data_IF_713325017139
#
_entry.id   IF_713325017139
#
_cell.length_a   1.000
_cell.length_b   1.000
_cell.length_c   1.000
_cell.angle_alpha   90.00
_cell.angle_beta   90.00
_cell.angle_gamma   90.00
#
_symmetry.space_group_name_H-M   'P 1'
#
loop_
_entity.id
_entity.type
_entity.pdbx_description
1 polymer ?
#
# COMPACT_ATOMS: atom_id res chain seq x y z
N UNK A 1 -38.27 3.27 -3.04
CA UNK A 1 -37.90 2.01 -2.08
C UNK A 1 -35.98 2.46 -1.15
N UNK A 2 -35.90 2.08 -0.31
CA UNK A 2 -34.78 2.54 0.17
C UNK A 2 -33.58 1.52 -0.01
N UNK A 3 -32.69 2.38 -0.63
CA UNK A 3 -31.14 1.97 -1.37
C UNK A 3 -30.28 2.03 -0.05
N UNK A 4 -29.90 0.71 -0.07
CA UNK A 4 -28.63 0.40 1.02
C UNK A 4 -26.74 0.34 0.47
N UNK A 5 -26.51 1.34 0.71
CA UNK A 5 -24.98 1.02 0.04
C UNK A 5 -23.92 0.49 1.26
N UNK A 6 -23.14 -0.38 0.80
CA UNK A 6 -22.20 -1.14 1.40
C UNK A 6 -20.94 -0.29 1.63
N UNK A 7 -20.14 0.16 2.86
CA UNK A 7 -19.16 0.65 2.90
C UNK A 7 -17.86 0.75 2.46
N UNK A 8 -17.52 -0.64 2.36
CA UNK A 8 -16.55 -2.00 1.89
C UNK A 8 -16.60 -2.22 0.83
N UNK A 9 -17.19 -2.44 0.00
CA UNK A 9 -16.96 -2.48 -1.16
C UNK A 9 -18.42 -1.73 -2.43
N UNK A 10 -18.88 -0.90 -2.18
CA UNK A 10 -19.72 -0.35 -2.57
C UNK A 10 -20.83 -0.99 -3.40
N UNK A 11 -21.30 -2.30 -2.98
CA UNK A 11 -22.61 -2.83 -3.21
C UNK A 11 -23.88 -2.16 -3.17
N UNK A 12 -24.78 -2.16 -4.11
CA UNK A 12 -26.14 -1.47 -3.66
C UNK A 12 -27.03 -2.28 -3.34
N UNK A 13 -28.13 -2.65 -2.34
CA UNK A 13 -29.05 -3.18 -2.36
C UNK A 13 -30.27 -2.03 -1.87
N UNK A 14 -31.32 -2.47 -2.78
CA UNK A 14 -32.53 -2.34 -2.49
C UNK A 14 -33.33 -3.10 -1.92
N UNK A 15 -34.09 -2.23 -0.91
CA UNK A 15 -34.55 -3.08 0.04
C UNK A 15 -34.88 -2.10 0.88
N UNK A 16 -36.02 -2.59 1.92
CA UNK A 16 -36.70 -1.72 3.41
C UNK A 16 -35.75 -2.08 4.55
N UNK A 17 -34.69 -3.18 3.96
CA UNK A 17 -33.26 -2.85 5.41
C UNK A 17 -31.70 -3.73 4.32
N UNK A 18 -31.09 -3.48 4.97
CA UNK A 18 -29.70 -3.83 4.35
C UNK A 18 -29.56 -5.64 4.53
N UNK A 19 -28.86 -6.05 4.13
CA UNK A 19 -28.68 -7.92 4.03
C UNK A 19 -27.71 -7.55 5.47
N UNK A 20 -28.16 -8.82 5.77
CA UNK A 20 -27.09 -9.10 7.42
C UNK A 20 -25.65 -9.30 6.64
N UNK A 21 -25.18 -9.69 5.50
CA UNK A 21 -24.57 -9.53 5.45
C UNK A 21 -24.18 -9.41 3.63
N UNK A 22 -23.08 -8.68 3.48
CA UNK A 22 -23.06 -8.25 1.71
C UNK A 22 -22.98 -9.16 1.12
N UNK A 23 -23.16 -9.63 -0.23
CA UNK A 23 -23.08 -11.27 -1.01
C UNK A 23 -21.76 -10.52 -1.97
N UNK A 24 -20.60 -9.23 -1.53
CA UNK A 24 -20.05 -9.20 -2.74
C UNK A 24 -18.49 -9.15 -1.97
N UNK A 25 -18.54 -8.57 -0.40
CA UNK A 25 -17.36 -8.83 0.01
C UNK A 25 -17.64 -9.57 1.64
N UNK A 26 -18.88 -10.17 2.30
CA UNK A 26 -19.16 -10.65 3.21
C UNK A 26 -18.89 -9.35 4.44
N UNK A 27 -19.23 -8.05 3.77
CA UNK A 27 -19.28 -7.21 5.02
C UNK A 27 -20.66 -7.61 5.75
N UNK A 28 -20.78 -7.03 7.55
CA UNK A 28 -21.67 -7.24 8.25
C UNK A 28 -22.69 -5.94 8.02
N UNK A 29 -24.11 -6.03 8.19
CA UNK A 29 -25.27 -5.13 8.02
C UNK A 29 -24.81 -3.66 8.63
N UNK A 30 -24.00 -3.57 9.46
CA UNK A 30 -23.63 -2.34 10.41
C UNK A 30 -22.74 -1.54 9.44
N UNK A 31 -22.29 -2.33 8.14
CA UNK A 31 -21.47 -1.43 7.06
C UNK A 31 -22.43 -1.33 5.94
N UNK A 32 -23.57 -0.90 6.18
CA UNK A 32 -24.47 -0.29 5.24
C UNK A 32 -24.82 1.06 5.05
N UNK A 33 -25.15 2.26 4.73
CA UNK A 33 -25.75 3.17 5.10
C UNK A 33 -26.50 3.71 4.18
N UNK A 34 -28.34 3.93 4.48
CA UNK A 34 -28.75 4.41 3.46
C UNK A 34 -28.40 5.90 2.63
N UNK A 35 -28.63 5.52 1.24
CA UNK A 35 -28.62 6.62 -0.11
C UNK A 35 -30.08 7.03 -0.26
N UNK A 36 -30.26 7.98 0.57
CA UNK A 36 -31.71 9.21 0.44
C UNK A 36 -31.67 9.47 -1.09
N UNK A 37 -33.11 9.26 -1.59
CA UNK A 37 -33.12 9.90 -3.51
C UNK A 37 -33.95 11.00 -2.76
N UNK A 38 -32.92 12.02 -3.05
CA UNK A 38 -34.20 13.27 -3.31
C UNK A 38 -34.54 13.62 -4.94
N UNK A 39 -36.08 13.44 -4.98
CA UNK A 39 -36.43 13.78 -6.11
C UNK A 39 -36.40 14.60 -6.94
N UNK A 40 -36.35 14.67 -7.90
CA UNK A 40 -35.91 15.05 -9.52
C UNK A 40 -36.65 16.41 -9.47
N UNK A 41 -36.53 17.40 -9.75
CA UNK A 41 -37.96 18.20 -10.70
C UNK A 41 -37.33 19.32 -11.67
N UNK A 42 -37.75 19.25 -12.41
CA UNK A 42 -38.04 19.95 -14.51
C UNK A 42 -37.89 20.94 -14.22
N UNK A 43 -37.33 21.54 -15.36
CA UNK A 43 -37.01 22.90 -15.90
C UNK A 43 -37.87 23.82 -15.84
N UNK A 44 -38.03 25.03 -15.03
CA UNK A 44 -39.11 25.81 -15.36
C UNK A 44 -37.67 27.46 -16.22
N UNK A 45 -37.94 27.59 -17.31
CA UNK A 45 -37.28 28.83 -18.14
C UNK A 45 -37.91 29.73 -17.55
N UNK A 46 -37.29 30.97 -16.80
CA UNK A 46 -37.61 32.46 -17.10
C UNK A 46 -36.60 33.16 -17.30
N UNK A 47 -36.08 33.96 -18.80
CA UNK A 47 -35.47 34.98 -18.69
C UNK A 47 -35.32 36.27 -17.96
N UNK A 48 -33.64 36.69 -17.34
CA UNK A 48 -33.31 37.69 -18.01
C UNK A 48 -32.48 38.46 -17.20
N UNK A 49 -31.28 39.43 -17.49
CA UNK A 49 -30.11 40.69 -17.09
C UNK A 49 -29.09 40.53 -15.71
N UNK A 50 -27.68 40.66 -16.50
CA UNK A 50 -27.22 41.46 -15.37
C UNK A 50 -26.15 40.71 -14.26
N UNK A 51 -25.04 40.26 -14.94
CA UNK A 51 -23.70 40.63 -13.98
C UNK A 51 -23.66 40.21 -12.72
N UNK A 52 -22.68 38.30 -12.55
CA UNK A 52 -21.95 38.18 -11.55
C UNK A 52 -22.69 38.12 -9.90
N UNK A 53 -21.75 37.03 -8.91
CA UNK A 53 -20.70 35.98 -9.28
C UNK A 53 -21.05 34.55 -9.75
N UNK A 54 -20.25 33.63 -10.06
CA UNK A 54 -20.26 32.73 -9.73
C UNK A 54 -20.46 31.48 -8.50
N UNK A 55 -21.21 30.59 -8.29
CA UNK A 55 -21.72 29.97 -7.18
C UNK A 55 -19.94 28.98 -7.13
N UNK A 56 -19.98 29.00 -5.62
CA UNK A 56 -18.38 28.24 -5.41
C UNK A 56 -18.74 26.80 -5.26
N UNK A 57 -17.64 25.90 -5.55
CA UNK A 57 -17.78 24.57 -4.79
C UNK A 57 -18.49 23.19 -5.30
N UNK A 58 -18.49 23.14 -6.93
CA UNK A 58 -18.59 21.75 -7.03
C UNK A 58 -17.83 20.18 -6.35
N UNK A 59 -18.14 19.87 -5.30
CA UNK A 59 -17.33 18.59 -4.27
C UNK A 59 -16.69 17.51 -5.49
N UNK A 60 -15.75 17.65 -6.15
CA UNK A 60 -15.14 16.28 -6.85
C UNK A 60 -14.79 14.86 -6.14
N UNK A 61 -14.67 14.00 -6.82
CA UNK A 61 -14.21 12.84 -6.11
C UNK A 61 -12.96 12.91 -6.98
N UNK A 62 -11.54 12.91 -6.45
CA UNK A 62 -10.53 13.11 -7.24
C UNK A 62 -10.04 11.36 -6.93
N UNK A 63 -9.14 10.40 -7.72
CA UNK A 63 -9.07 9.35 -7.88
C UNK A 63 -7.21 9.64 -8.02
N UNK A 64 -6.36 9.58 -6.75
CA UNK A 64 -4.94 9.33 -7.26
C UNK A 64 -4.77 7.84 -7.89
N UNK A 65 -3.83 8.08 -9.08
CA UNK A 65 -3.45 7.18 -10.27
C UNK A 65 -2.26 5.93 -9.74
N UNK A 66 -1.58 7.00 -8.56
CA UNK A 66 -0.53 6.17 -8.25
C UNK A 66 -1.39 4.89 -7.35
N UNK A 67 -1.81 5.43 -6.45
CA UNK A 67 -2.08 4.21 -5.33
C UNK A 67 -3.64 4.20 -5.02
N UNK A 68 -4.77 4.91 -5.69
CA UNK A 68 -6.07 4.41 -5.64
C UNK A 68 -6.99 5.56 -4.82
N UNK A 69 -6.17 6.25 -3.73
CA UNK A 69 -6.40 7.20 -2.93
C UNK A 69 -7.70 7.90 -3.46
N UNK A 70 -9.01 8.11 -2.78
CA UNK A 70 -10.02 9.07 -3.09
C UNK A 70 -10.24 9.99 -2.24
N UNK A 71 -9.70 11.33 -2.94
CA UNK A 71 -10.42 12.39 -2.12
C UNK A 71 -11.44 13.17 -2.56
N UNK A 72 -12.11 13.76 -1.47
CA UNK A 72 -13.54 14.64 -1.76
C UNK A 72 -13.11 16.09 -1.63
N UNK A 73 -13.12 16.39 -2.28
CA UNK A 73 -12.45 17.93 -2.47
C UNK A 73 -13.00 18.79 -3.90
N UNK A 74 -13.22 20.29 -3.83
CA UNK A 74 -13.30 21.13 -4.90
C UNK A 74 -12.05 20.42 -5.77
N UNK A 75 -11.23 20.66 -5.20
CA UNK A 75 -9.10 20.11 -5.92
C UNK A 75 -9.02 18.70 -5.40
N UNK A 76 -7.77 18.59 -5.88
CA UNK A 76 -7.73 17.35 -5.53
C UNK A 76 -6.26 18.15 -4.46
N UNK A 77 -5.97 17.19 -3.45
CA UNK A 77 -4.73 17.83 -2.38
C UNK A 77 -3.41 17.85 -3.49
N UNK A 78 -2.59 18.84 -2.85
CA UNK A 78 -1.23 19.06 -3.36
C UNK A 78 0.01 17.95 -3.59
N UNK A 79 -0.05 16.79 -2.84
CA UNK A 79 0.62 15.98 -2.44
C UNK A 79 -0.79 14.95 -1.88
N UNK A 80 -0.35 13.55 -2.47
CA UNK A 80 -1.35 12.53 -1.78
C UNK A 80 -0.73 12.11 -0.65
N UNK A 81 -1.95 11.97 0.60
CA UNK A 81 -1.76 11.49 1.78
C UNK A 81 -1.02 10.27 1.69
N UNK A 82 -1.64 9.54 1.08
CA UNK A 82 -1.22 8.02 0.73
C UNK A 82 0.48 7.42 0.00
N UNK A 83 0.34 8.50 -0.77
CA UNK A 83 1.28 7.79 -1.64
C UNK A 83 2.55 8.61 -1.66
N UNK A 84 2.13 10.37 -1.09
CA UNK A 84 2.61 11.40 -1.94
C UNK A 84 3.30 11.72 -3.14
N UNK A 85 2.33 11.18 -3.99
CA UNK A 85 2.34 11.60 -5.33
C UNK A 85 2.00 13.07 -5.59
N UNK A 86 2.58 13.79 -6.54
CA UNK A 86 1.60 15.09 -6.77
C UNK A 86 0.13 15.39 -7.25
N UNK A 87 -0.13 16.54 -6.86
CA UNK A 87 -1.45 17.22 -7.26
C UNK A 87 -1.65 17.00 -9.23
N UNK A 88 -0.97 16.61 -9.82
CA UNK A 88 -0.85 16.44 -11.42
C UNK A 88 -1.20 14.82 -11.77
N UNK A 89 -1.43 13.84 -10.40
CA UNK A 89 -1.68 12.77 -10.47
C UNK A 89 -2.93 12.25 -10.06
N UNK A 90 -3.97 13.25 -9.95
CA UNK A 90 -5.48 13.09 -9.12
C UNK A 90 -5.87 13.10 -10.40
N UNK A 91 -6.90 12.00 -10.89
CA UNK A 91 -8.32 12.06 -12.42
C UNK A 91 -9.52 12.10 -11.24
N UNK A 92 -10.20 13.55 -11.91
CA UNK A 92 -11.33 13.47 -11.61
C UNK A 92 -12.30 12.38 -11.75
N UNK A 93 -12.69 11.83 -10.98
CA UNK A 93 -14.13 10.77 -10.71
C UNK A 93 -15.13 11.67 -11.26
N UNK A 94 -15.56 11.52 -12.95
CA UNK A 94 -17.09 12.23 -13.53
C UNK A 94 -18.03 10.95 -12.89
N UNK A 95 -19.18 10.90 -12.20
CA UNK A 95 -20.06 10.16 -12.30
C UNK A 95 -20.85 10.51 -13.81
N UNK A 96 -20.63 9.71 -14.78
CA UNK A 96 -21.64 9.43 -15.81
C UNK A 96 -21.23 8.05 -16.16
N UNK A 97 -22.26 7.85 -16.79
CA UNK A 97 -22.75 6.00 -17.28
C UNK A 97 -21.86 5.67 -18.36
N UNK A 98 -21.20 4.25 -18.04
CA UNK A 98 -20.93 3.45 -18.95
C UNK A 98 -21.61 3.27 -20.19
N UNK A 99 -21.76 3.70 -20.74
CA UNK A 99 -22.39 3.31 -22.53
C UNK A 99 -21.48 2.92 -23.30
N UNK A 100 -21.79 2.05 -23.44
CA UNK A 100 -21.74 1.21 -24.59
C UNK A 100 -20.81 1.30 -26.54
N UNK A 101 -20.12 0.67 -26.45
CA UNK A 101 -19.23 1.34 -28.05
C UNK A 101 -19.41 -0.27 -28.98
N UNK A 102 -20.58 -0.27 -29.54
CA UNK A 102 -20.55 -1.13 -31.00
C UNK A 102 -19.65 -0.80 -31.79
N UNK A 103 -18.35 -1.72 -32.55
CA UNK A 103 -17.79 -2.19 -33.01
C UNK A 103 -18.93 -1.61 -34.49
N UNK A 104 -17.98 -0.56 -35.09
CA UNK A 104 -18.39 -0.61 -36.76
C UNK A 104 -17.24 0.01 -37.63
N UNK A 105 -16.54 -0.22 -38.80
CA UNK A 105 -15.66 0.22 -39.22
C UNK A 105 -15.80 1.17 -40.17
N UNK A 106 -14.34 1.89 -40.49
CA UNK A 106 -13.32 2.02 -41.51
C UNK A 106 -13.78 3.74 -42.11
N UNK A 107 -12.96 4.49 -42.69
CA UNK A 107 -12.18 5.61 -43.09
C UNK A 107 -10.85 5.93 -42.90
N UNK A 108 -10.01 5.46 -43.99
CA UNK A 108 -8.74 6.31 -44.05
C UNK A 108 -8.48 7.85 -44.45
N UNK A 109 -7.87 8.39 -43.76
CA UNK A 109 -7.25 9.26 -44.41
C UNK A 109 -5.66 9.59 -43.76
N UNK A 110 -4.49 10.14 -43.90
CA UNK A 110 -3.18 10.13 -42.98
C UNK A 110 -2.52 11.50 -44.47
N UNK A 111 -1.40 12.27 -44.05
CA UNK A 111 -1.13 12.93 -42.45
C UNK A 111 -0.90 14.48 -42.41
N UNK A 112 -1.21 15.25 -41.48
CA UNK A 112 -0.30 16.12 -41.45
C UNK A 112 0.10 16.75 -39.89
N UNK A 113 1.72 17.25 -40.31
CA UNK A 113 2.50 17.20 -38.40
C UNK A 113 2.26 18.24 -37.79
N UNK A 114 2.68 17.85 -36.65
CA UNK A 114 3.07 18.53 -35.16
C UNK A 114 3.91 17.63 -34.31
N UNK A 115 4.64 18.09 -33.62
CA UNK A 115 5.61 17.43 -32.71
C UNK A 115 5.05 17.40 -31.39
N UNK A 116 5.89 16.20 -30.43
CA UNK A 116 5.51 16.01 -28.83
C UNK A 116 5.03 14.70 -28.67
N UNK A 117 5.69 13.67 -29.11
CA UNK A 117 5.33 12.29 -28.78
C UNK A 117 5.30 12.08 -27.01
N UNK A 118 5.03 11.62 -25.99
CA UNK A 118 5.69 11.49 -25.08
C UNK A 118 6.81 9.93 -24.78
N UNK A 119 7.40 10.54 -24.49
CA UNK A 119 8.56 9.36 -24.47
C UNK A 119 8.54 8.04 -24.15
N UNK A 120 8.24 7.42 -24.78
CA UNK A 120 8.27 5.70 -24.89
C UNK A 120 8.33 5.36 -23.80
N UNK A 121 8.04 4.55 -22.76
CA UNK A 121 8.06 4.16 -21.42
C UNK A 121 9.09 3.25 -21.91
N UNK A 122 10.23 3.23 -20.95
CA UNK A 122 11.02 1.58 -21.47
C UNK A 122 10.05 0.17 -21.51
N UNK A 123 10.21 -0.75 -22.44
CA UNK A 123 9.52 -1.97 -22.28
C UNK A 123 9.69 -2.57 -21.41
N UNK A 124 9.19 -2.79 -20.21
CA UNK A 124 9.08 -3.65 -19.21
C UNK A 124 9.08 -4.98 -19.91
N UNK A 125 10.19 -5.75 -19.32
CA UNK A 125 10.32 -7.26 -20.21
C UNK A 125 9.08 -8.00 -19.69
N UNK A 126 8.73 -8.62 -20.66
CA UNK A 126 7.90 -9.66 -20.53
C UNK A 126 8.21 -10.34 -18.95
N UNK A 127 7.63 -10.37 -17.57
CA UNK A 127 7.85 -10.89 -16.37
C UNK A 127 7.11 -12.08 -16.43
N UNK A 128 7.36 -13.67 -16.46
CA UNK A 128 6.43 -14.72 -16.97
C UNK A 128 5.13 -14.36 -15.67
N UNK A 129 4.10 -15.17 -16.28
CA UNK A 129 2.84 -14.69 -15.42
C UNK A 129 2.39 -14.80 -14.01
N UNK A 130 3.34 -15.60 -13.65
CA UNK A 130 3.51 -16.53 -12.05
C UNK A 130 3.41 -14.91 -11.64
N UNK A 131 4.10 -13.68 -12.07
CA UNK A 131 4.16 -12.46 -10.90
C UNK A 131 3.19 -11.50 -11.25
N UNK A 132 2.35 -11.53 -12.14
CA UNK A 132 0.85 -11.24 -12.20
C UNK A 132 -0.15 -12.05 -10.94
N UNK A 133 0.03 -13.04 -10.66
CA UNK A 133 -0.24 -14.22 -9.65
C UNK A 133 -0.10 -13.22 -8.36
N UNK A 134 1.37 -13.36 -7.84
CA UNK A 134 2.02 -12.63 -6.71
C UNK A 134 1.38 -11.25 -6.74
N UNK A 135 1.08 -10.36 -6.88
CA UNK A 135 0.43 -9.02 -7.20
C UNK A 135 -1.15 -9.66 -6.73
N UNK A 136 -1.62 -10.61 -7.02
CA UNK A 136 -3.25 -10.83 -6.76
C UNK A 136 -3.67 -11.14 -5.44
N UNK A 137 -2.35 -12.00 -5.26
CA UNK A 137 -2.27 -13.04 -3.66
C UNK A 137 -1.72 -11.90 -2.24
N UNK A 138 -1.41 -10.58 -2.73
CA UNK A 138 -0.65 -10.11 -1.95
C UNK A 138 0.32 -10.76 -1.25
N UNK A 139 0.82 -10.95 -1.55
CA UNK A 139 2.28 -12.27 -1.11
C UNK A 139 3.43 -11.37 -0.57
N UNK A 140 3.43 -10.15 -1.16
CA UNK A 140 4.27 -8.90 -0.24
C UNK A 140 3.83 -8.72 1.54
N UNK A 141 2.34 -8.08 1.43
CA UNK A 141 1.89 -8.44 2.80
C UNK A 141 2.32 -8.96 3.39
N UNK A 142 2.12 -10.55 3.11
CA UNK A 142 2.29 -11.89 3.78
C UNK A 142 3.62 -11.73 4.15
N UNK A 143 4.62 -11.13 3.48
CA UNK A 143 6.01 -11.63 3.39
C UNK A 143 6.66 -11.07 4.79
N UNK A 144 6.03 -9.73 4.68
CA UNK A 144 6.69 -8.99 5.79
C UNK A 144 6.31 -8.92 6.89
N UNK A 145 5.54 -9.63 7.35
CA UNK A 145 4.73 -10.47 8.82
C UNK A 145 5.40 -11.09 9.48
N UNK A 146 6.81 -11.72 8.32
CA UNK A 146 7.70 -12.97 9.08
C UNK A 146 8.75 -11.92 9.62
N UNK A 147 9.39 -11.14 9.15
CA UNK A 147 10.49 -9.97 10.06
C UNK A 147 10.04 -9.25 10.79
N UNK A 148 8.58 -9.09 10.95
CA UNK A 148 8.01 -8.06 11.57
C UNK A 148 7.19 -8.73 13.01
N UNK A 149 6.87 -10.19 12.90
CA UNK A 149 6.97 -10.91 13.88
C UNK A 149 8.16 -11.41 14.66
N UNK A 150 9.53 -11.71 13.88
CA UNK A 150 10.07 -12.59 14.46
C UNK A 150 11.63 -11.76 14.83
N UNK A 151 11.49 -10.20 14.38
CA UNK A 151 12.95 -9.70 15.05
C UNK A 151 12.58 -9.30 16.13
N UNK A 152 11.13 -8.98 16.88
CA UNK A 152 10.73 -8.24 18.21
C UNK A 152 11.13 -9.54 19.14
N UNK A 153 10.84 -10.91 18.84
CA UNK A 153 10.76 -11.91 19.32
C UNK A 153 11.90 -12.38 19.19
N UNK A 154 12.91 -12.25 18.17
CA UNK A 154 14.43 -12.38 18.38
C UNK A 154 15.85 -11.45 19.42
N UNK A 155 14.92 -10.39 19.16
CA UNK A 155 15.58 -9.02 19.91
C UNK A 155 14.97 -9.53 21.67
N UNK A 156 13.71 -10.01 21.83
CA UNK A 156 13.70 -10.29 23.42
C UNK A 156 14.44 -11.39 24.07
N UNK A 157 14.60 -12.64 23.31
CA UNK A 157 15.06 -13.53 23.36
C UNK A 157 16.32 -13.13 23.50
N UNK A 158 17.21 -12.33 22.57
CA UNK A 158 18.51 -11.92 22.58
C UNK A 158 18.53 -11.09 24.14
N UNK A 159 18.57 -10.45 24.28
CA UNK A 159 18.24 -9.40 25.83
C UNK A 159 17.98 -10.63 27.21
N UNK A 160 17.29 -11.59 26.92
CA UNK A 160 16.83 -12.45 27.51
C UNK A 160 18.26 -13.61 27.97
N UNK A 161 18.36 -13.92 27.14
CA UNK A 161 19.74 -14.68 26.76
C UNK A 161 21.12 -13.75 27.62
N UNK A 162 21.46 -12.95 27.34
CA UNK A 162 22.88 -12.20 27.45
C UNK A 162 21.98 -11.63 29.22
N UNK A 163 20.67 -11.23 29.68
CA UNK A 163 20.51 -11.18 31.39
C UNK A 163 20.72 -12.52 31.85
N UNK A 164 19.98 -13.43 31.57
CA UNK A 164 19.98 -14.67 32.23
C UNK A 164 20.96 -15.81 32.34
N UNK A 165 22.31 -15.54 31.20
CA UNK A 165 22.99 -16.31 30.79
C UNK A 165 22.41 -17.86 30.03
N UNK A 166 21.26 -18.07 29.17
CA UNK A 166 20.38 -18.94 29.08
C UNK A 166 20.86 -19.65 28.13
N UNK A 167 21.37 -20.54 27.76
CA UNK A 167 21.36 -21.50 26.53
C UNK A 167 20.19 -21.50 25.83
N UNK A 168 18.99 -21.88 25.83
CA UNK A 168 17.55 -22.02 25.53
C UNK A 168 17.19 -20.61 24.65
N UNK A 169 17.70 -19.60 25.51
CA UNK A 169 17.30 -17.99 24.61
C UNK A 169 17.88 -18.01 23.81
N UNK A 170 19.53 -18.41 24.27
CA UNK A 170 20.31 -17.86 22.91
C UNK A 170 20.30 -18.80 21.63
N UNK A 171 19.62 -20.39 21.89
CA UNK A 171 19.18 -20.75 20.61
C UNK A 171 17.96 -20.51 19.82
N UNK A 172 16.99 -19.92 20.75
CA UNK A 172 16.18 -19.12 20.06
C UNK A 172 16.00 -18.29 19.64
N UNK A 173 16.74 -17.43 19.74
CA UNK A 173 17.22 -15.82 19.20
C UNK A 173 18.02 -16.10 17.83
N UNK A 174 18.92 -17.29 18.49
CA UNK A 174 19.83 -17.08 16.67
C UNK A 174 18.84 -17.57 15.17
N UNK A 175 17.83 -18.73 15.75
CA UNK A 175 17.15 -19.14 14.93
C UNK A 175 16.15 -18.30 14.58
N UNK A 176 15.72 -17.38 15.37
CA UNK A 176 14.75 -16.57 14.63
C UNK A 176 15.54 -15.28 13.66
N UNK A 177 16.61 -14.92 14.13
CA UNK A 177 17.48 -14.26 13.35
C UNK A 177 17.71 -14.46 12.43
N UNK A 178 18.81 -16.12 11.85
CA UNK A 178 18.97 -16.86 11.17
C UNK A 178 17.72 -16.74 9.96
N UNK A 179 16.56 -17.21 10.27
CA UNK A 179 14.98 -17.28 9.54
C UNK A 179 14.82 -15.53 8.90
N UNK A 180 14.67 -14.82 9.52
CA UNK A 180 14.82 -13.43 9.26
C UNK A 180 15.54 -13.40 8.11
N UNK A 181 16.91 -14.06 7.97
CA UNK A 181 18.12 -13.12 7.43
C UNK A 181 17.48 -14.02 5.96
N UNK A 182 17.67 -15.36 6.20
CA UNK A 182 17.10 -16.06 4.82
C UNK A 182 15.93 -15.84 4.37
N UNK A 183 14.97 -15.08 5.11
CA UNK A 183 13.69 -14.71 4.53
C UNK A 183 13.54 -13.02 3.68
N UNK A 184 14.74 -12.57 4.29
CA UNK A 184 14.47 -11.06 3.90
C UNK A 184 14.50 -10.93 2.08
N UNK A 185 15.14 -11.75 1.34
CA UNK A 185 15.46 -11.64 -0.21
C UNK A 185 13.78 -11.96 -0.70
N UNK A 186 13.02 -12.52 0.08
CA UNK A 186 11.69 -12.93 -0.51
C UNK A 186 10.84 -11.74 0.32
N UNK A 187 11.36 -10.84 1.12
CA UNK A 187 10.65 -9.56 1.20
C UNK A 187 10.97 -8.86 0.16
N UNK A 188 11.90 -8.50 -0.02
CA UNK A 188 12.87 -7.23 -1.14
C UNK A 188 11.98 -7.87 -2.66
N UNK A 189 12.61 -9.48 -2.92
CA UNK A 189 11.86 -9.23 -3.90
C UNK A 189 10.39 -9.09 -4.49
N UNK A 190 9.87 -9.87 -3.60
CA UNK A 190 8.16 -9.63 -3.48
C UNK A 190 7.38 -8.34 -2.94
N UNK A 191 8.67 -7.24 -2.78
CA UNK A 191 8.25 -5.86 -2.29
C UNK A 191 8.63 -5.12 -3.79
N UNK A 192 9.56 -5.51 -4.32
CA UNK A 192 9.91 -4.78 -5.62
C UNK A 192 9.03 -5.23 -6.49
N UNK A 193 8.51 -6.09 -6.78
CA UNK A 193 7.57 -6.53 -7.56
C UNK A 193 6.48 -6.05 -7.57
N UNK A 194 5.55 -5.71 -6.06
CA UNK A 194 4.45 -5.07 -6.03
C UNK A 194 4.74 -3.29 -6.42
N UNK A 195 5.98 -2.64 -5.77
CA UNK A 195 6.36 -1.62 -6.49
C UNK A 195 6.33 -1.47 -7.66
N UNK A 196 6.78 -2.58 -8.68
CA UNK A 196 6.48 -2.24 -10.32
C UNK A 196 5.13 -2.34 -10.34
N UNK A 197 4.73 -3.05 -10.43
CA UNK A 197 3.45 -3.78 -10.79
C UNK A 197 1.89 -2.76 -10.04
N UNK A 198 1.96 -2.28 -9.30
CA UNK A 198 0.91 -1.99 -8.28
C UNK A 198 1.06 -0.56 -8.58
N UNK A 199 2.34 -0.06 -8.59
CA UNK A 199 2.55 1.51 -7.65
C UNK A 199 3.04 2.04 -9.45
N UNK A 200 3.36 1.01 -9.77
CA UNK A 200 4.21 2.16 -11.70
C UNK A 200 5.31 2.05 -11.78
N UNK A 201 5.95 1.61 -10.81
CA UNK A 201 7.86 1.86 -10.67
C UNK A 201 7.80 3.78 -10.24
N UNK A 202 7.26 4.30 -9.59
CA UNK A 202 7.18 5.68 -9.41
C UNK A 202 8.15 5.22 -7.66
N UNK A 203 8.90 6.05 -7.81
CA UNK A 203 10.34 6.17 -6.85
C UNK A 203 9.41 7.31 -5.66
N UNK A 204 8.60 7.75 -4.68
CA UNK A 204 8.52 8.88 -3.84
C UNK A 204 8.90 8.46 -2.76
N UNK A 205 9.04 9.54 -1.70
CA UNK A 205 9.17 9.26 -0.73
C UNK A 205 9.31 7.89 0.39
N UNK A 206 8.19 7.48 0.60
CA UNK A 206 7.41 6.25 1.32
C UNK A 206 8.18 5.50 0.81
N UNK A 207 8.59 5.13 -1.00
CA UNK A 207 8.85 4.25 -1.33
C UNK A 207 10.38 3.67 -1.11
N UNK A 208 10.88 4.83 -1.20
CA UNK A 208 12.33 5.30 -0.90
C UNK A 208 12.82 4.96 0.56
N UNK A 209 12.12 5.33 1.49
CA UNK A 209 12.24 5.32 2.97
C UNK A 209 12.46 3.47 3.37
N UNK A 210 11.25 3.17 2.57
CA UNK A 210 10.76 1.15 2.73
C UNK A 210 12.08 0.87 2.14
N UNK A 211 12.38 0.70 1.27
CA UNK A 211 13.58 0.26 0.48
C UNK A 211 14.91 0.16 1.01
N UNK A 212 15.15 1.52 1.61
CA UNK A 212 16.60 1.81 2.29
C UNK A 212 16.48 0.93 3.55
N UNK A 213 14.99 0.86 4.25
CA UNK A 213 15.25 -0.02 5.35
C UNK A 213 15.16 -0.92 5.42
N UNK A 214 14.63 -1.86 4.29
CA UNK A 214 14.60 -3.02 3.49
C UNK A 214 16.32 -3.68 3.49
N UNK A 215 17.10 -2.82 2.67
CA UNK A 215 18.39 -3.59 2.98
C UNK A 215 19.20 -3.22 4.06
N UNK A 216 18.82 -2.26 4.80
CA UNK A 216 19.64 -2.04 6.25
C UNK A 216 19.17 -3.23 7.16
N UNK A 217 17.68 -3.33 7.09
CA UNK A 217 17.46 -4.95 8.10
C UNK A 217 17.99 -6.27 7.60
N UNK A 218 18.27 -6.39 5.91
CA UNK A 218 18.82 -7.15 5.30
C UNK A 218 20.21 -7.49 6.30
N UNK A 219 20.76 -6.19 5.74
CA UNK A 219 22.18 -6.03 5.42
C UNK A 219 22.66 -6.73 7.39
N UNK A 220 21.80 -5.92 8.56
CA UNK A 220 22.05 -5.94 10.02
C UNK A 220 21.73 -7.43 10.17
N UNK A 221 20.64 -8.12 9.46
CA UNK A 221 20.26 -9.39 10.05
C UNK A 221 21.16 -10.13 9.95
N UNK A 222 21.89 -10.50 8.56
CA UNK A 222 23.08 -11.40 8.02
C UNK A 222 24.33 -10.91 8.84
N UNK A 223 24.63 -9.70 9.61
CA UNK A 223 26.05 -9.61 10.34
C UNK A 223 25.44 -10.20 11.67
N UNK A 224 24.61 -9.96 12.10
CA UNK A 224 23.93 -10.70 13.25
C UNK A 224 24.23 -11.45 13.35
N UNK A 225 23.37 -12.43 11.85
CA UNK A 225 23.43 -14.13 12.04
C UNK A 225 24.61 -14.74 12.13
N UNK A 226 25.62 -13.73 11.30
CA UNK A 226 27.25 -14.29 11.13
C UNK A 226 27.39 -14.46 12.39
N UNK A 227 27.95 -13.38 12.99
CA UNK A 227 27.97 -12.85 14.42
C UNK A 227 27.68 -14.09 15.55
N UNK A 228 26.40 -14.27 14.94
CA UNK A 228 25.76 -16.16 16.23
C UNK A 228 26.26 -17.12 16.08
N UNK A 229 27.17 -17.26 14.67
CA UNK A 229 27.39 -18.55 14.51
C UNK A 229 28.87 -18.71 14.28
N UNK A 230 29.36 -17.35 14.51
CA UNK A 230 31.19 -17.02 14.47
C UNK A 230 31.49 -17.73 16.09
N UNK A 231 30.22 -16.81 16.98
CA UNK A 231 30.33 -16.89 18.49
C UNK A 231 29.17 -17.57 19.62
N UNK A 232 28.84 -18.40 19.47
CA UNK A 232 27.56 -19.80 19.97
C UNK A 232 27.55 -19.07 21.10
N UNK A 233 28.45 -19.26 21.74
CA UNK A 233 28.54 -18.94 23.37
C UNK A 233 28.58 -17.08 23.64
N UNK A 234 28.11 -16.30 23.10
CA UNK A 234 28.25 -14.84 23.36
C UNK A 234 27.98 -14.35 24.31
N UNK A 235 26.19 -15.40 24.61
CA UNK A 235 25.92 -14.73 26.01
C UNK A 235 26.08 -15.53 27.23
N UNK A 236 27.11 -15.72 27.57
CA UNK A 236 28.07 -16.44 28.85
C UNK A 236 28.91 -15.18 28.93
N UNK A 237 28.92 -13.59 28.25
CA UNK A 237 29.71 -12.68 28.73
C UNK A 237 28.40 -11.37 29.57
N UNK A 238 27.07 -12.08 29.17
CA UNK A 238 26.21 -11.24 29.65
C UNK A 238 26.40 -9.70 28.66
N UNK A 239 25.19 -8.70 29.31
CA UNK A 239 24.80 -7.89 28.84
C UNK A 239 26.26 -6.51 28.44
N UNK A 240 26.54 -6.84 29.56
CA UNK A 240 27.68 -5.58 29.49
C UNK A 240 28.76 -5.74 28.22
N UNK A 241 29.23 -7.24 28.46
CA UNK A 241 30.35 -7.76 27.52
C UNK A 241 29.76 -7.20 26.29
N UNK A 242 28.37 -7.63 25.81
CA UNK A 242 27.75 -7.60 24.55
C UNK A 242 26.64 -6.68 24.02
N UNK A 243 27.07 -5.11 24.40
CA UNK A 243 26.60 -3.97 24.59
C UNK A 243 26.40 -3.97 23.00
N UNK A 244 27.18 -3.59 22.19
CA UNK A 244 27.38 -3.59 20.32
C UNK A 244 26.47 -4.47 19.97
N UNK A 245 26.46 -6.07 20.30
CA UNK A 245 25.60 -6.66 20.00
C UNK A 245 24.42 -6.47 20.11
N UNK A 246 23.60 -5.91 21.48
CA UNK A 246 22.42 -5.82 21.84
C UNK A 246 21.94 -4.55 20.79
N UNK A 247 23.13 -3.44 20.83
CA UNK A 247 22.32 -2.16 20.41
C UNK A 247 22.34 -2.05 18.59
N UNK A 248 23.00 -3.49 18.36
CA UNK A 248 22.64 -3.98 16.81
C UNK A 248 21.71 -4.43 16.43
N UNK A 249 21.02 -5.20 17.20
CA UNK A 249 19.49 -5.65 17.56
C UNK A 249 18.25 -5.06 17.72
N UNK A 250 18.71 -4.18 18.30
CA UNK A 250 17.77 -3.09 18.58
C UNK A 250 17.68 -2.07 17.57
N UNK A 251 18.70 -1.77 16.79
CA UNK A 251 18.71 -1.14 15.41
C UNK A 251 17.87 -1.63 14.48
N UNK A 252 17.99 -2.64 14.48
CA UNK A 252 17.72 -3.82 13.37
C UNK A 252 16.02 -3.89 13.64
N UNK A 253 15.53 -4.07 15.00
CA UNK A 253 14.29 -3.64 15.05
C UNK A 253 13.43 -2.52 14.97
N UNK A 254 14.00 -1.95 15.04
CA UNK A 254 13.63 -0.26 15.59
C UNK A 254 13.65 0.34 13.69
N UNK A 255 14.30 -0.18 12.61
CA UNK A 255 14.19 -0.18 11.48
C UNK A 255 13.02 -0.69 10.37
N UNK A 256 13.09 -2.15 11.25
CA UNK A 256 11.78 -2.98 10.69
C UNK A 256 10.60 -2.45 10.99
N UNK A 257 10.67 -1.89 12.84
CA UNK A 257 9.45 -1.33 12.63
C UNK A 257 8.99 0.31 11.85
N UNK A 258 10.16 0.68 11.38
CA UNK A 258 9.90 2.01 10.85
C UNK A 258 9.41 1.94 9.19
N UNK A 259 9.87 0.31 8.78
CA UNK A 259 9.68 0.34 7.89
C UNK A 259 7.94 -0.37 7.72
N UNK A 260 7.69 -0.87 8.43
CA UNK A 260 5.97 -1.29 8.79
C UNK A 260 5.48 -0.02 9.24
N UNK A 261 5.46 0.88 9.89
CA UNK A 261 4.73 2.01 10.16
C UNK A 261 4.62 2.54 9.01
N UNK A 262 5.60 2.91 7.80
CA UNK A 262 5.35 3.35 6.58
C UNK A 262 4.29 2.91 5.29
N UNK A 263 4.72 1.13 5.94
CA UNK A 263 3.94 0.21 4.79
C UNK A 263 2.16 0.57 5.53
N UNK A 264 1.81 0.05 7.17
CA UNK A 264 0.32 0.50 7.39
C UNK A 264 -0.13 1.76 6.51
N UNK A 265 0.50 2.92 6.73
CA UNK A 265 -0.06 4.19 6.41
C UNK A 265 -0.21 4.13 4.39
N UNK A 266 0.16 2.98 3.83
CA UNK A 266 0.19 2.45 2.34
C UNK A 266 -1.78 1.97 2.38
N UNK A 267 -2.04 1.49 3.48
CA UNK A 267 -3.05 0.09 3.31
C UNK A 267 -4.00 1.12 4.30
N UNK A 268 -3.82 1.72 5.06
CA UNK A 268 -5.65 1.99 6.35
C UNK A 268 -5.20 3.83 6.00
N UNK A 269 -5.29 4.73 5.22
CA UNK A 269 -5.55 6.27 4.47
C UNK A 269 -6.42 6.65 3.46
#
# INVERSE_FOLDING_TARGET
>A
MKQWQCTVCGYIHRGESPPDKCPVCGADKSQFILVEETPAQDPVAVSTGAAAPQPEGVAGKWRCTVCGYIHTGSEPPEKCPVCGADRNRFERLSEAPAETKNEQEAGEAKPASSPDRPKRMPRVAKLPAFTQVMTQYHDHPIAVHIPNGLLPVSFLFTLAALSFSSHGFAVAAKYNLIFVCIFMPVVIGTGYIDWVHRFGGRMTRVFKTKMVCAGIVATLSLLLSIWWLISPDLYLNGLSGNILFALLNLANLTVAAIAGWYGGKLVFK
#
